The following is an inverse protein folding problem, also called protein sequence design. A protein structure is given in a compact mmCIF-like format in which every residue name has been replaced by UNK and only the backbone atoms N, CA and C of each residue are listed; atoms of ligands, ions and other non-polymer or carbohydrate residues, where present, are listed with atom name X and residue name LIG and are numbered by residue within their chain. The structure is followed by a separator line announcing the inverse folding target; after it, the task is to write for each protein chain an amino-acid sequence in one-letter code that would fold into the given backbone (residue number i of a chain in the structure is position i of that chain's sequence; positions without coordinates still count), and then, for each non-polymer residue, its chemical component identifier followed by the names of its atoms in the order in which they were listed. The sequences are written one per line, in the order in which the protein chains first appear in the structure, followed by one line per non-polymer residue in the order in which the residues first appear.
data_IF_878503030878
#
_entry.id   IF_878503030878
#
_cell.length_a   1.000
_cell.length_b   1.000
_cell.length_c   1.000
_cell.angle_alpha   90.00
_cell.angle_beta   90.00
_cell.angle_gamma   90.00
#
_symmetry.space_group_name_H-M   'P 1'
#
loop_
_entity.id
_entity.type
_entity.pdbx_description
1 polymer ?
#
# COMPACT_ATOMS: atom_id res chain seq x y z
N UNK A 1 4.21 -0.95 -3.86
CA UNK A 1 5.28 -1.84 -3.91
C UNK A 1 5.58 -3.32 -3.59
N UNK A 2 5.89 -4.06 -3.87
CA UNK A 2 5.68 -5.58 -4.02
C UNK A 2 6.96 -5.88 -3.49
N UNK A 3 7.14 -6.77 -2.51
CA UNK A 3 8.13 -7.66 -2.03
C UNK A 3 8.48 -9.00 -2.96
N UNK A 4 9.65 -9.11 -3.35
CA UNK A 4 9.58 -10.41 -4.54
C UNK A 4 11.18 -11.08 -3.78
N UNK A 5 10.82 -12.65 -3.45
CA UNK A 5 11.86 -13.51 -3.26
C UNK A 5 12.91 -13.58 -4.20
N UNK A 6 13.01 -13.42 -5.51
CA UNK A 6 13.77 -14.13 -7.24
C UNK A 6 12.83 -15.83 -6.90
N UNK A 7 11.81 -16.01 -6.25
CA UNK A 7 11.37 -17.35 -6.32
C UNK A 7 10.26 -17.07 -7.36
N UNK A 8 10.41 -18.24 -8.63
CA UNK A 8 9.05 -18.32 -9.59
C UNK A 8 8.54 -19.46 -8.69
N UNK A 9 6.99 -19.24 -8.52
CA UNK A 9 5.78 -18.74 -9.03
C UNK A 9 5.46 -17.85 -7.72
N UNK A 10 5.92 -17.78 -6.71
CA UNK A 10 5.45 -17.08 -5.41
C UNK A 10 5.78 -15.67 -4.84
N UNK A 11 5.14 -14.71 -5.69
CA UNK A 11 5.69 -13.40 -4.48
C UNK A 11 4.68 -13.41 -3.43
N UNK A 12 5.55 -13.21 -2.36
CA UNK A 12 5.10 -13.28 -0.59
C UNK A 12 3.71 -12.18 -0.52
N UNK A 13 2.81 -12.30 -0.48
CA UNK A 13 1.39 -11.86 -0.12
C UNK A 13 0.89 -12.16 1.13
N UNK A 14 -0.13 -11.16 1.42
CA UNK A 14 -0.95 -11.74 2.98
C UNK A 14 0.09 -12.17 4.33
N UNK A 15 1.19 -11.27 4.35
CA UNK A 15 2.52 -11.83 5.59
C UNK A 15 1.42 -11.12 6.52
N UNK A 16 1.79 -11.93 7.75
CA UNK A 16 1.41 -11.27 9.34
C UNK A 16 2.41 -10.34 9.76
N UNK A 17 1.86 -9.20 9.82
CA UNK A 17 2.11 -7.68 10.38
C UNK A 17 0.85 -7.02 10.57
N UNK A 18 1.54 -5.78 11.04
CA UNK A 18 0.93 -4.54 11.54
C UNK A 18 0.09 -4.41 10.35
N UNK A 19 -1.08 -3.95 10.81
CA UNK A 19 -2.29 -3.89 9.94
C UNK A 19 -2.31 -2.11 9.54
N UNK A 20 -2.54 -1.42 8.41
CA UNK A 20 -2.56 -0.58 8.07
C UNK A 20 -3.17 0.39 8.96
N UNK A 21 -2.72 1.60 9.17
CA UNK A 21 -3.38 2.78 9.87
C UNK A 21 -2.93 4.11 9.41
N UNK A 22 -3.96 5.05 9.13
CA UNK A 22 -3.82 5.71 8.19
C UNK A 22 -3.17 7.07 8.91
N UNK A 23 -3.30 6.79 10.43
CA UNK A 23 -2.69 8.00 11.41
C UNK A 23 -1.00 7.80 11.52
N UNK A 24 -0.64 6.54 10.75
CA UNK A 24 0.96 6.32 10.85
C UNK A 24 1.36 7.11 9.47
N UNK A 25 0.50 7.47 8.34
CA UNK A 25 0.75 7.90 7.19
C UNK A 25 0.38 9.54 7.35
N UNK A 26 1.77 10.38 7.94
CA UNK A 26 2.15 11.76 8.42
C UNK A 26 0.99 12.58 7.65
N UNK A 27 0.60 13.49 7.35
CA UNK A 27 0.23 14.75 6.70
C UNK A 27 0.77 15.26 5.34
N UNK A 28 2.43 15.03 5.76
CA UNK A 28 2.76 15.58 4.58
C UNK A 28 3.74 14.23 3.80
N UNK A 29 3.17 13.25 4.11
CA UNK A 29 3.27 12.00 2.94
C UNK A 29 2.21 11.96 2.35
N UNK A 30 0.74 12.07 2.93
CA UNK A 30 -0.39 12.34 2.34
C UNK A 30 -0.66 13.27 1.22
N UNK A 31 0.24 14.41 1.33
CA UNK A 31 -0.05 15.42 -0.14
C UNK A 31 0.61 14.55 -1.15
N UNK A 32 2.15 13.92 -0.84
CA UNK A 32 2.75 12.94 -2.11
C UNK A 32 2.46 12.18 -2.23
N UNK A 33 1.59 11.53 -1.71
CA UNK A 33 1.46 9.99 -1.71
C UNK A 33 -0.35 10.39 -2.65
N UNK A 34 -0.71 11.30 -2.59
CA UNK A 34 -1.67 11.85 -3.50
C UNK A 34 -1.42 12.30 -5.04
N UNK A 35 -0.08 12.35 -5.07
CA UNK A 35 0.04 12.81 -6.80
C UNK A 35 1.09 11.79 -6.95
N UNK A 36 1.39 11.13 -6.28
CA UNK A 36 2.94 9.80 -7.31
C UNK A 36 1.85 8.34 -7.02
N UNK A 37 0.52 8.37 -6.09
CA UNK A 37 0.17 6.91 -5.93
C UNK A 37 -1.05 7.23 -5.46
N UNK A 38 -2.12 7.65 -6.54
CA UNK A 38 -3.54 7.80 -6.42
C UNK A 38 -4.09 6.43 -6.82
N UNK A 39 -5.02 6.20 -5.86
CA UNK A 39 -6.08 5.51 -6.55
C UNK A 39 -6.70 5.55 -8.18
N UNK A 40 -6.62 5.29 -9.11
CA UNK A 40 -7.06 5.16 -10.44
C UNK A 40 -8.13 5.46 -10.65
N UNK A 41 -8.81 4.09 -10.35
CA UNK A 41 -10.05 2.99 -10.44
C UNK A 41 -11.06 3.43 -9.77
N UNK A 42 -10.54 4.05 -8.21
CA UNK A 42 -12.27 4.24 -7.42
C UNK A 42 -12.54 5.51 -6.68
N UNK A 43 -10.94 5.95 -7.19
CA UNK A 43 -10.93 7.67 -6.28
C UNK A 43 -10.70 7.60 -4.86
N UNK A 44 -10.70 6.49 -4.34
CA UNK A 44 -10.31 6.36 -2.72
C UNK A 44 -9.09 6.11 -2.33
N UNK A 45 -7.78 6.86 -2.32
CA UNK A 45 -6.93 6.80 -2.15
C UNK A 45 -6.20 5.67 -0.72
N UNK A 46 -7.37 6.34 -0.13
CA UNK A 46 -6.72 5.14 1.59
C UNK A 46 -7.00 4.01 1.17
N UNK A 47 -7.86 3.88 0.84
CA UNK A 47 -8.32 2.20 1.27
C UNK A 47 -7.22 1.30 -0.24
N UNK A 48 -7.05 1.88 -1.26
CA UNK A 48 -5.89 1.68 -2.46
C UNK A 48 -4.48 1.38 -1.60
N UNK A 49 -4.23 2.46 -0.26
CA UNK A 49 -2.83 2.26 0.46
C UNK A 49 -3.37 0.78 1.39
N UNK A 50 -4.21 1.11 1.80
CA UNK A 50 -4.52 -0.08 2.97
C UNK A 50 -4.40 -1.49 2.01
N UNK A 51 -5.23 -1.47 0.84
CA UNK A 51 -5.14 -2.71 -0.03
C UNK A 51 -3.95 -3.36 -0.50
N UNK A 52 -2.92 -2.50 -0.21
CA UNK A 52 -1.40 -2.57 -0.91
C UNK A 52 -0.52 -3.10 0.00
N UNK A 53 -1.13 -2.53 1.39
CA UNK A 53 -0.07 -2.54 2.68
C UNK A 53 -0.36 -4.29 3.10
N UNK A 54 -1.52 -4.28 3.48
CA UNK A 54 -2.60 -5.33 3.97
C UNK A 54 -2.30 -6.58 3.35
N UNK A 55 -1.69 -6.53 1.66
CA UNK A 55 -1.57 -7.57 0.71
C UNK A 55 -0.02 -7.85 1.35
#
# INVERSE_FOLDING_TARGET
LWPSNYSNPTKPSNCNGTKFDDRKVYPHMRSKLKISWPDVESGNDTNFWEGEWNK
#
